data_IF_444682463008
#
_entry.id   IF_444682463008
#
_cell.length_a   1.000
_cell.length_b   1.000
_cell.length_c   1.000
_cell.angle_alpha   90.00
_cell.angle_beta   90.00
_cell.angle_gamma   90.00
#
_symmetry.space_group_name_H-M   'P 1'
#
loop_
_entity.id
_entity.type
_entity.pdbx_description
1 polymer ?
#
# COMPACT_ATOMS: atom_id res chain seq x y z
N UNK A 1 -11.08 0.18 -9.22
CA UNK A 1 -12.26 -1.25 -9.00
C UNK A 1 -11.47 -2.29 -8.69
N UNK A 2 -12.23 -3.17 -7.65
CA UNK A 2 -11.34 -4.49 -7.11
C UNK A 2 -11.01 -5.15 -7.95
N UNK A 3 -10.27 -5.80 -7.92
CA UNK A 3 -9.93 -7.22 -9.14
C UNK A 3 -9.61 -8.81 -7.74
N UNK A 4 -9.94 -9.86 -8.51
CA UNK A 4 -9.95 -11.03 -7.78
C UNK A 4 -8.55 -11.79 -8.74
N UNK A 5 -7.88 -12.07 -8.07
CA UNK A 5 -6.55 -12.55 -8.47
C UNK A 5 -6.19 -13.98 -7.89
N UNK A 6 -5.43 -14.90 -9.04
CA UNK A 6 -5.16 -16.46 -7.98
C UNK A 6 -3.71 -16.21 -7.78
N UNK A 7 -3.64 -16.19 -6.39
CA UNK A 7 -2.40 -16.28 -5.59
C UNK A 7 -1.54 -17.50 -5.69
N UNK A 8 -1.65 -18.36 -6.68
CA UNK A 8 -1.04 -19.52 -6.34
C UNK A 8 -0.26 -19.72 -8.01
N UNK A 9 -0.62 -18.46 -8.82
CA UNK A 9 0.39 -18.37 -10.18
C UNK A 9 1.56 -17.94 -10.28
N UNK A 10 2.72 -18.57 -10.92
CA UNK A 10 4.04 -17.77 -10.99
C UNK A 10 4.59 -16.80 -10.57
N UNK A 11 3.69 -15.63 -11.68
CA UNK A 11 3.37 -14.06 -12.04
C UNK A 11 1.74 -13.74 -11.55
N UNK A 12 1.58 -12.46 -10.89
CA UNK A 12 0.25 -11.75 -10.90
C UNK A 12 -0.19 -10.86 -11.71
N UNK A 13 -1.11 -10.70 -12.21
CA UNK A 13 -1.34 -9.81 -13.63
C UNK A 13 -1.50 -8.74 -12.85
N UNK A 14 -0.23 -7.66 -14.03
CA UNK A 14 -0.22 -6.04 -13.79
C UNK A 14 -0.47 -5.57 -14.61
N UNK A 15 -1.69 -5.51 -15.80
CA UNK A 15 -2.44 -5.00 -16.59
C UNK A 15 -3.37 -4.04 -16.14
N UNK A 16 -4.31 -4.21 -15.23
CA UNK A 16 -4.64 -2.97 -14.32
C UNK A 16 -4.09 -2.32 -13.50
N UNK A 17 -2.95 -2.35 -13.11
CA UNK A 17 -1.63 -1.79 -12.26
C UNK A 17 -1.23 -0.37 -12.89
N UNK A 18 -2.03 1.09 -12.81
CA UNK A 18 -1.14 2.41 -12.77
C UNK A 18 0.45 2.26 -13.49
N UNK A 19 0.48 2.62 -14.16
CA UNK A 19 1.80 2.49 -15.07
C UNK A 19 2.97 3.68 -14.29
N UNK A 20 1.88 4.17 -13.47
CA UNK A 20 3.07 5.59 -12.80
C UNK A 20 3.56 4.72 -11.74
N UNK A 21 2.76 3.53 -11.22
CA UNK A 21 3.18 3.00 -10.24
C UNK A 21 4.09 1.52 -10.64
N UNK A 22 3.94 1.44 -11.61
CA UNK A 22 4.67 -0.21 -12.23
C UNK A 22 5.83 0.47 -12.57
N UNK A 23 6.11 1.43 -13.17
CA UNK A 23 7.15 2.17 -13.67
C UNK A 23 7.89 2.83 -12.56
N UNK A 24 8.09 2.78 -11.44
CA UNK A 24 8.51 2.97 -9.79
C UNK A 24 9.37 1.32 -9.21
N UNK A 25 8.26 0.49 -9.10
CA UNK A 25 8.31 -0.67 -8.60
C UNK A 25 8.77 -1.78 -9.50
N UNK A 26 9.50 -0.96 -10.69
CA UNK A 26 10.63 -2.07 -11.52
C UNK A 26 11.84 -2.15 -11.35
N UNK A 27 12.46 -1.46 -10.26
CA UNK A 27 13.80 -0.72 -10.33
C UNK A 27 14.69 -0.48 -11.92
N UNK A 28 14.09 -0.17 -12.46
CA UNK A 28 14.60 0.27 -13.97
C UNK A 28 15.35 1.82 -13.30
N UNK A 29 16.71 1.89 -13.53
CA UNK A 29 17.19 3.24 -13.12
C UNK A 29 16.88 4.11 -14.31
N UNK A 30 15.96 3.89 -15.34
CA UNK A 30 15.53 4.83 -16.05
C UNK A 30 13.68 4.58 -15.93
N UNK A 31 13.31 5.20 -14.57
CA UNK A 31 12.14 5.69 -14.28
C UNK A 31 11.69 6.77 -15.56
N UNK A 32 10.81 6.13 -16.27
CA UNK A 32 10.54 6.54 -17.68
C UNK A 32 10.06 7.85 -17.38
N UNK A 33 9.95 8.45 -18.79
CA UNK A 33 9.35 9.91 -18.79
C UNK A 33 7.41 9.54 -18.27
N UNK A 34 7.08 8.93 -18.22
CA UNK A 34 5.59 8.67 -17.63
C UNK A 34 5.32 8.24 -16.39
N UNK A 35 6.66 7.46 -15.71
CA UNK A 35 6.35 7.95 -13.99
C UNK A 35 6.10 9.41 -13.55
N UNK A 36 4.49 9.62 -12.72
CA UNK A 36 4.58 10.48 -12.26
C UNK A 36 5.73 11.47 -10.76
N UNK A 37 5.87 12.77 -11.33
CA UNK A 37 6.51 13.26 -10.50
C UNK A 37 6.22 12.62 -8.93
N UNK A 38 4.97 12.91 -8.50
CA UNK A 38 4.99 12.89 -7.29
C UNK A 38 4.65 11.46 -6.80
N UNK A 39 5.16 10.25 -7.65
CA UNK A 39 5.28 8.55 -7.34
C UNK A 39 7.24 8.69 -7.40
N UNK A 40 7.52 9.19 -7.87
CA UNK A 40 9.73 8.88 -7.89
C UNK A 40 9.70 10.48 -6.51
N UNK A 41 9.00 11.29 -6.31
CA UNK A 41 9.00 11.83 -4.75
C UNK A 41 8.75 11.26 -3.57
N UNK A 42 8.07 9.64 -3.73
CA UNK A 42 6.88 9.57 -3.03
C UNK A 42 8.28 8.26 -2.54
N UNK A 43 8.35 7.01 -3.51
CA UNK A 43 9.29 6.66 -3.75
C UNK A 43 10.61 6.88 -3.13
N UNK A 44 11.54 8.15 -2.99
CA UNK A 44 12.81 8.81 -2.20
C UNK A 44 12.36 8.78 -0.74
N UNK A 45 11.35 9.35 -0.85
CA UNK A 45 10.66 9.62 0.60
C UNK A 45 10.65 8.31 1.52
N UNK A 46 10.45 7.08 1.15
CA UNK A 46 10.29 5.48 1.27
C UNK A 46 11.17 4.85 1.58
N UNK A 47 12.43 5.31 1.13
CA UNK A 47 13.66 4.95 1.05
C UNK A 47 14.72 6.01 2.07
N UNK A 48 14.08 7.21 1.91
CA UNK A 48 14.91 8.04 3.18
C UNK A 48 14.48 7.69 4.42
N UNK A 49 13.42 7.25 4.89
CA UNK A 49 12.78 7.43 5.88
C UNK A 49 12.75 6.40 6.65
N UNK A 50 12.91 4.51 5.61
CA UNK A 50 13.20 3.59 6.13
C UNK A 50 14.62 2.41 5.94
N UNK A 51 15.28 3.55 4.87
CA UNK A 51 16.31 2.77 4.56
C UNK A 51 15.97 1.50 3.91
N UNK A 52 15.25 1.11 3.43
CA UNK A 52 14.28 0.09 2.64
C UNK A 52 14.87 0.63 0.92
N UNK A 53 15.11 -0.72 0.19
CA UNK A 53 15.15 -0.07 -1.40
C UNK A 53 13.51 -0.02 -2.02
N UNK A 54 13.22 0.11 -3.30
CA UNK A 54 11.78 0.14 -3.51
C UNK A 54 11.29 -1.63 -3.98
N UNK A 55 9.93 -1.70 -3.92
CA UNK A 55 9.50 -2.98 -3.59
C UNK A 55 9.27 -3.32 -5.32
N UNK A 56 9.82 -4.75 -5.64
CA UNK A 56 9.71 -5.00 -6.76
C UNK A 56 8.19 -5.13 -6.65
N UNK A 57 7.74 -4.80 -8.10
CA UNK A 57 6.35 -4.90 -8.29
C UNK A 57 5.34 -6.75 -8.06
N UNK A 58 6.10 -7.50 -8.09
CA UNK A 58 5.53 -8.56 -7.89
C UNK A 58 5.55 -8.75 -6.95
N UNK A 59 6.95 -8.82 -5.73
CA UNK A 59 6.91 -8.67 -4.45
C UNK A 59 5.97 -7.90 -3.76
N UNK A 60 5.86 -6.84 -4.23
CA UNK A 60 4.60 -5.63 -3.49
C UNK A 60 3.04 -6.63 -4.09
N UNK A 61 2.51 -7.19 -4.98
CA UNK A 61 1.76 -7.78 -4.95
C UNK A 61 1.54 -8.75 -4.37
N UNK A 62 2.07 -9.48 -4.32
CA UNK A 62 2.40 -10.68 -3.64
C UNK A 62 1.96 -10.91 -2.07
N UNK A 63 2.21 -9.66 -1.47
CA UNK A 63 2.21 -9.46 0.04
C UNK A 63 0.62 -9.16 0.04
N UNK A 64 0.00 -9.16 -0.59
CA UNK A 64 -1.71 -8.87 -0.74
C UNK A 64 -2.54 -9.92 -0.52
N UNK A 65 -1.81 -10.88 -1.14
CA UNK A 65 -1.96 -12.76 -1.10
C UNK A 65 -2.60 -12.50 0.42
N UNK A 66 -4.08 -13.18 0.84
CA UNK A 66 -4.82 -13.05 1.85
C UNK A 66 -4.24 -14.35 2.67
N UNK A 67 -3.70 -15.77 2.02
CA UNK A 67 -3.26 -16.28 2.66
C UNK A 67 -2.15 -16.30 3.62
N UNK A 68 -1.07 -15.54 2.98
CA UNK A 68 -0.09 -15.32 4.18
C UNK A 68 0.30 -14.19 4.36
N UNK A 69 -0.68 -12.78 4.69
CA UNK A 69 -0.92 -11.75 5.07
C UNK A 69 -1.57 -11.79 6.52
N UNK A 70 -1.17 -11.48 8.02
CA UNK A 70 -2.19 -11.62 9.11
C UNK A 70 -2.99 -10.28 9.05
N UNK A 71 -3.61 -9.21 8.23
CA UNK A 71 -4.45 -8.38 7.82
C UNK A 71 -5.84 -8.85 6.87
N UNK A 72 -6.89 -7.82 6.82
CA UNK A 72 -7.57 -7.99 5.92
C UNK A 72 -7.65 -6.29 5.54
N UNK A 73 -8.17 -6.63 4.08
CA UNK A 73 -8.18 -5.21 3.71
C UNK A 73 -9.72 -4.74 4.27
N UNK A 74 -9.66 -3.36 4.89
CA UNK A 74 -11.11 -3.12 5.27
C UNK A 74 -11.00 -1.67 4.43
N UNK A 75 -10.75 -1.00 4.32
CA UNK A 75 -11.29 0.64 3.88
C UNK A 75 -9.91 1.79 3.83
N UNK A 76 -10.28 2.84 3.04
CA UNK A 76 -9.67 3.97 3.11
C UNK A 76 -10.51 5.19 2.90
N UNK A 77 -9.85 5.92 3.71
CA UNK A 77 -10.81 7.63 3.75
C UNK A 77 -10.24 8.56 4.01
N UNK A 78 -10.82 9.31 2.89
CA UNK A 78 -10.20 10.98 2.44
C UNK A 78 -10.43 11.89 3.81
N UNK A 79 -9.78 12.40 4.33
CA UNK A 79 -9.84 13.22 5.36
C UNK A 79 -8.74 15.02 4.29
N UNK A 80 -9.26 15.69 4.67
CA UNK A 80 -9.00 17.31 4.69
C UNK A 80 -7.29 16.97 3.94
N UNK A 81 -6.40 16.75 4.79
CA UNK A 81 -4.95 16.63 4.16
C UNK A 81 -4.30 15.35 4.40
N UNK A 82 -5.44 14.04 4.51
CA UNK A 82 -4.63 13.04 4.78
C UNK A 82 -5.78 11.87 4.21
N UNK A 83 -4.34 10.30 4.19
CA UNK A 83 -5.65 9.50 3.63
C UNK A 83 -5.18 8.41 5.10
N UNK A 84 -6.81 7.95 5.67
CA UNK A 84 -6.70 6.73 6.73
C UNK A 84 -7.08 5.98 6.04
N UNK A 85 -6.05 4.61 6.22
CA UNK A 85 -6.11 3.59 5.61
C UNK A 85 -6.66 2.22 6.72
N UNK A 86 -7.60 1.68 6.57
CA UNK A 86 -7.89 0.71 7.97
C UNK A 86 -7.68 -0.82 7.41
N UNK A 87 -7.22 -0.82 8.38
CA UNK A 87 -6.82 -2.54 8.39
C UNK A 87 -7.63 -3.52 9.14
N UNK A 88 -8.08 -4.76 9.56
CA UNK A 88 -8.57 -5.20 10.46
C UNK A 88 -6.72 -6.31 10.38
N UNK A 89 -6.65 -6.80 11.58
CA UNK A 89 -5.43 -7.51 11.92
C UNK A 89 -5.67 -8.82 12.40
N UNK A 90 -7.56 -9.40 12.41
CA UNK A 90 -7.94 -10.60 12.82
C UNK A 90 -7.58 -10.80 14.25
N UNK A 91 -7.24 -9.83 15.29
CA UNK A 91 -6.64 -10.17 16.45
C UNK A 91 -5.34 -9.65 16.60
N UNK A 92 -4.17 -10.01 15.80
CA UNK A 92 -3.29 -9.45 16.07
C UNK A 92 -2.44 -8.14 16.43
N UNK A 93 -2.29 -7.66 17.28
CA UNK A 93 -1.84 -6.23 17.88
C UNK A 93 -0.74 -5.92 16.97
N UNK A 94 0.45 -6.70 16.22
CA UNK A 94 1.19 -5.84 15.20
C UNK A 94 1.31 -6.90 13.80
N UNK A 95 1.46 -5.88 12.91
CA UNK A 95 1.66 -6.39 11.84
C UNK A 95 2.59 -5.72 10.75
N UNK A 96 3.04 -6.39 9.70
CA UNK A 96 4.25 -6.21 9.26
C UNK A 96 3.71 -5.15 7.99
N UNK A 97 3.94 -4.23 8.31
CA UNK A 97 3.52 -2.42 7.34
C UNK A 97 4.56 -2.26 6.57
N UNK A 98 5.53 -2.70 6.25
CA UNK A 98 6.30 -1.81 5.06
C UNK A 98 6.15 -1.58 3.80
N UNK A 99 5.18 -2.85 2.90
CA UNK A 99 4.02 -3.09 2.11
C UNK A 99 2.97 -2.01 2.14
N UNK A 100 2.09 -1.37 3.12
CA UNK A 100 1.29 -0.76 3.49
C UNK A 100 1.82 0.76 3.26
N UNK A 101 3.12 1.14 3.97
CA UNK A 101 3.46 2.05 3.53
C UNK A 101 4.38 2.40 2.31
N UNK A 102 4.54 1.58 1.58
CA UNK A 102 4.92 1.42 0.12
C UNK A 102 3.81 2.36 -0.46
N UNK A 103 2.43 1.52 -0.15
CA UNK A 103 1.02 2.35 -0.70
C UNK A 103 0.97 3.01 -0.20
N UNK A 104 1.24 4.20 0.43
CA UNK A 104 1.10 5.51 1.27
C UNK A 104 2.02 6.00 0.61
N UNK A 105 3.62 5.67 0.30
CA UNK A 105 4.68 7.15 -0.22
C UNK A 105 3.97 7.09 -1.89
N UNK A 106 4.28 6.28 -2.37
CA UNK A 106 4.57 6.10 -3.96
C UNK A 106 3.07 7.03 -4.57
N UNK A 107 1.81 7.00 -3.68
CA UNK A 107 1.06 7.77 -4.21
C UNK A 107 1.18 9.82 -4.31
N UNK A 108 2.36 9.56 -3.40
CA UNK A 108 2.91 11.09 -3.09
C UNK A 108 2.86 11.55 -1.31
N UNK A 109 2.43 10.63 -0.92
CA UNK A 109 2.80 11.18 0.57
C UNK A 109 3.85 11.82 1.31
N UNK A 110 3.59 12.64 1.95
CA UNK A 110 4.76 13.53 2.50
C UNK A 110 5.22 12.91 3.78
N UNK A 111 4.39 12.43 4.47
CA UNK A 111 4.64 11.52 6.01
C UNK A 111 3.78 9.88 6.32
N UNK A 112 3.45 9.31 6.43
CA UNK A 112 2.97 8.09 7.13
C UNK A 112 3.15 8.15 8.76
N UNK A 113 2.05 8.13 9.34
CA UNK A 113 2.29 7.87 10.66
C UNK A 113 2.14 6.17 11.14
N UNK A 114 2.55 6.06 12.28
CA UNK A 114 2.99 5.03 13.03
C UNK A 114 1.20 4.15 12.73
N UNK A 115 1.07 2.81 12.89
CA UNK A 115 0.29 2.50 12.28
C UNK A 115 -0.49 2.49 14.28
N UNK A 116 -1.88 2.30 14.02
CA UNK A 116 -2.10 2.75 15.35
C UNK A 116 -3.62 1.92 15.60
N UNK A 117 -3.34 0.64 16.75
CA UNK A 117 -4.14 -0.19 16.83
C UNK A 117 -5.71 0.37 17.53
N UNK A 118 -6.99 0.14 16.87
CA UNK A 118 -8.15 0.72 17.32
C UNK A 118 -9.28 -0.62 17.65
N UNK A 119 -10.40 -0.60 18.21
CA UNK A 119 -11.08 -1.28 18.96
C UNK A 119 -11.86 -0.82 17.22
N UNK A 120 -12.14 -2.27 17.23
CA UNK A 120 -12.92 -2.46 15.75
C UNK A 120 -14.77 -2.17 15.88
N UNK A 121 -15.56 -1.74 17.15
CA UNK A 121 -16.30 -1.43 17.74
C UNK A 121 -16.67 0.46 17.40
N UNK A 122 -15.25 0.73 18.14
CA UNK A 122 -14.83 2.22 17.58
C UNK A 122 -14.62 2.67 16.27
N UNK A 123 -14.19 2.10 15.36
CA UNK A 123 -14.62 2.10 13.46
C UNK A 123 -15.73 2.38 13.14
N UNK A 124 -16.68 0.78 13.71
CA UNK A 124 -17.90 0.87 13.24
C UNK A 124 -19.03 2.15 13.58
N UNK A 125 -18.69 2.42 15.40
CA UNK A 125 -19.50 3.61 15.54
C UNK A 125 -19.53 4.93 15.09
N UNK A 126 -17.85 4.91 14.05
CA UNK A 126 -17.46 6.93 13.74
C UNK A 126 -17.65 6.52 12.16
N UNK A 127 -18.31 5.38 11.10
CA UNK A 127 -18.10 4.94 10.02
C UNK A 127 -19.67 4.20 9.47
N UNK A 128 -20.34 3.97 10.63
CA UNK A 128 -21.32 3.51 10.28
C UNK A 128 -23.03 4.11 9.59
N UNK A 129 -22.56 5.40 9.06
CA UNK A 129 -23.15 6.66 8.54
C UNK A 129 -23.34 6.67 7.15
N UNK A 130 -21.66 5.59 6.15
CA UNK A 130 -21.28 6.40 5.09
C UNK A 130 -21.90 5.16 3.82
#
# INVERSE_FOLDING_TARGET
MAETSDFDSEELPEDSIPGWFTDVSREDANFGALAGQAAIRGDRRYQDSHNEDPWELQEWLFSFDPERRPWAWWDGVAAQDKVVIWVDTNGDPVIASHNLRWLVYVPGAVSASRLDLQDSMNWRMQHDDL
#
